data_IF_161897912417
#
_entry.id   IF_161897912417
#
_cell.length_a   1.000
_cell.length_b   1.000
_cell.length_c   1.000
_cell.angle_alpha   90.00
_cell.angle_beta   90.00
_cell.angle_gamma   90.00
#
_symmetry.space_group_name_H-M   'P 1'
#
loop_
_entity.id
_entity.type
_entity.pdbx_description
1 polymer ?
#
# COMPACT_ATOMS: atom_id res chain seq x y z
N UNK A 1 -10.52 47.64 -42.98
CA UNK A 1 -9.47 47.28 -41.81
C UNK A 1 -9.93 46.87 -40.68
N UNK A 2 -10.43 45.98 -40.04
CA UNK A 2 -11.45 45.81 -38.41
C UNK A 2 -11.79 44.87 -38.41
N UNK A 3 -11.20 43.51 -38.47
CA UNK A 3 -12.06 42.11 -37.81
C UNK A 3 -11.06 41.78 -36.91
N UNK A 4 -11.02 42.19 -35.91
CA UNK A 4 -10.68 41.51 -34.43
C UNK A 4 -11.50 41.56 -33.71
N UNK A 5 -12.66 40.85 -34.24
CA UNK A 5 -13.48 40.28 -33.48
C UNK A 5 -12.84 39.22 -32.41
N UNK A 6 -12.68 39.70 -31.32
CA UNK A 6 -12.71 38.94 -30.01
C UNK A 6 -12.98 37.68 -29.82
N UNK A 7 -12.03 36.75 -29.89
CA UNK A 7 -12.44 35.23 -29.58
C UNK A 7 -12.70 35.09 -28.17
N UNK A 8 -14.24 34.82 -28.01
CA UNK A 8 -15.26 35.12 -26.72
C UNK A 8 -14.05 33.18 -26.22
N UNK A 9 -13.83 33.71 -25.58
CA UNK A 9 -13.39 32.40 -25.17
C UNK A 9 -14.29 30.83 -24.67
N UNK A 10 -14.19 30.18 -24.97
CA UNK A 10 -15.39 29.20 -24.52
C UNK A 10 -15.05 28.96 -23.24
N UNK A 11 -15.96 28.54 -22.28
CA UNK A 11 -16.00 28.14 -20.72
C UNK A 11 -15.32 26.83 -20.40
N UNK A 12 -14.52 26.39 -21.97
CA UNK A 12 -13.70 24.92 -21.10
C UNK A 12 -12.06 25.40 -21.23
N UNK A 13 -11.95 27.32 -21.75
CA UNK A 13 -10.73 27.73 -21.64
C UNK A 13 -10.79 28.91 -20.15
N UNK A 14 -11.48 29.02 -19.98
CA UNK A 14 -11.90 29.87 -18.67
C UNK A 14 -11.84 28.98 -17.39
N UNK A 15 -11.94 27.57 -17.26
CA UNK A 15 -12.22 27.46 -16.19
C UNK A 15 -11.20 25.92 -16.59
N UNK A 16 -10.18 25.97 -15.66
CA UNK A 16 -9.09 25.19 -15.55
C UNK A 16 -9.84 23.41 -15.14
N UNK A 17 -9.80 23.18 -16.14
CA UNK A 17 -10.29 21.33 -15.60
C UNK A 17 -8.99 20.49 -14.72
N UNK A 18 -9.62 20.54 -13.51
CA UNK A 18 -8.50 20.29 -12.53
C UNK A 18 -7.86 18.53 -12.83
N UNK A 19 -6.75 18.55 -12.90
CA UNK A 19 -5.92 17.92 -13.50
C UNK A 19 -6.22 16.59 -12.58
N UNK A 20 -7.21 15.19 -13.71
CA UNK A 20 -7.23 14.17 -13.05
C UNK A 20 -5.76 13.26 -12.79
N UNK A 21 -5.07 13.49 -11.71
CA UNK A 21 -3.70 13.03 -11.40
C UNK A 21 -3.80 12.10 -10.35
N UNK A 22 -4.89 12.48 -9.48
CA UNK A 22 -4.69 11.63 -8.31
C UNK A 22 -5.29 10.09 -7.70
N UNK A 23 -6.08 9.84 -8.81
CA UNK A 23 -6.63 8.38 -8.65
C UNK A 23 -5.65 7.25 -9.11
N UNK A 24 -5.24 7.16 -10.01
CA UNK A 24 -3.89 6.60 -9.79
C UNK A 24 -2.66 6.32 -8.98
N UNK A 25 -2.28 7.40 -8.26
CA UNK A 25 -1.25 7.24 -7.62
C UNK A 25 -2.17 6.66 -6.43
N UNK A 26 -3.28 6.85 -5.60
CA UNK A 26 -3.86 6.27 -4.48
C UNK A 26 -3.85 4.53 -5.18
N UNK A 27 -4.42 4.24 -5.84
CA UNK A 27 -3.98 2.53 -6.43
C UNK A 27 -2.68 2.22 -6.57
N UNK A 28 -1.81 2.70 -6.77
CA UNK A 28 -0.15 2.38 -6.87
C UNK A 28 0.00 2.21 -5.09
N UNK A 29 -0.22 3.13 -4.58
CA UNK A 29 0.49 3.98 -3.08
C UNK A 29 -0.60 2.57 -2.41
N UNK A 30 -1.40 1.95 -2.69
CA UNK A 30 -2.46 0.52 -1.37
C UNK A 30 -1.13 -0.40 -2.29
N UNK A 31 -1.39 -0.50 -3.69
CA UNK A 31 -0.98 -1.65 -3.87
C UNK A 31 0.58 -2.13 -3.45
N UNK A 32 1.90 -1.19 -3.37
CA UNK A 32 2.44 -1.52 -2.51
C UNK A 32 2.69 -1.47 -0.74
N UNK A 33 1.22 -1.46 -0.73
CA UNK A 33 0.91 -2.07 0.87
C UNK A 33 0.66 -3.34 1.05
N UNK A 34 0.77 -4.22 -0.15
CA UNK A 34 -0.17 -5.40 -0.33
C UNK A 34 0.96 -6.41 -0.82
N UNK A 35 1.68 -5.81 -1.74
CA UNK A 35 2.88 -6.65 -2.00
C UNK A 35 4.55 -6.41 -1.37
N UNK A 36 4.57 -5.59 -0.38
CA UNK A 36 5.74 -5.27 -0.17
C UNK A 36 5.44 -5.27 1.41
N UNK A 37 6.63 -5.81 2.11
CA UNK A 37 6.86 -5.73 4.02
C UNK A 37 6.94 -4.34 4.47
N UNK A 38 5.85 -3.57 5.22
CA UNK A 38 5.54 -2.39 5.70
C UNK A 38 7.38 -1.76 6.30
N UNK A 39 8.13 -3.41 6.96
CA UNK A 39 9.24 -2.66 8.02
C UNK A 39 10.38 -2.70 6.75
N UNK A 40 10.46 -3.28 5.88
CA UNK A 40 11.59 -3.66 5.05
C UNK A 40 11.61 -3.20 3.33
N UNK A 41 9.82 -3.03 3.16
CA UNK A 41 10.20 -2.33 1.75
C UNK A 41 10.72 -3.33 0.93
N UNK A 42 10.90 -4.76 1.39
CA UNK A 42 11.05 -5.98 0.11
C UNK A 42 9.75 -6.42 -0.25
N UNK A 43 9.47 -7.09 -1.10
CA UNK A 43 8.69 -8.25 -2.04
C UNK A 43 8.24 -9.24 -0.41
N UNK A 44 6.92 -9.48 0.00
CA UNK A 44 6.40 -10.17 1.03
C UNK A 44 6.64 -11.72 0.26
N UNK A 45 7.57 -12.34 1.50
CA UNK A 45 7.96 -13.89 0.97
C UNK A 45 7.19 -14.47 2.16
N UNK A 46 7.12 -16.37 1.89
CA UNK A 46 6.22 -17.00 3.13
C UNK A 46 7.29 -17.35 4.17
N UNK A 47 7.04 -17.24 5.10
CA UNK A 47 5.53 -17.23 5.99
C UNK A 47 5.77 -15.80 6.03
N UNK A 48 4.20 -14.89 5.56
CA UNK A 48 3.64 -14.03 6.04
C UNK A 48 3.29 -13.83 7.70
N UNK A 49 3.62 -12.27 8.23
CA UNK A 49 2.79 -11.97 9.07
C UNK A 49 2.09 -10.69 9.39
N UNK A 50 1.01 -11.18 9.34
CA UNK A 50 -0.38 -10.05 9.97
C UNK A 50 -0.35 -9.45 10.96
N UNK A 51 -0.23 -7.97 11.53
CA UNK A 51 -0.27 -7.07 12.94
C UNK A 51 -1.74 -6.75 12.65
N UNK A 52 -2.34 -6.47 14.04
CA UNK A 52 -3.85 -6.34 13.90
C UNK A 52 -4.25 -5.22 13.82
N UNK A 53 -2.88 -4.28 13.18
CA UNK A 53 -3.48 -3.10 12.18
C UNK A 53 -3.69 -3.02 10.98
N UNK A 54 -3.72 -4.48 10.51
CA UNK A 54 -3.67 -5.63 8.86
C UNK A 54 -2.18 -5.16 8.51
N UNK A 55 -1.50 -4.49 8.62
CA UNK A 55 -0.10 -4.50 8.02
C UNK A 55 0.92 -5.95 8.06
N UNK A 56 1.57 -6.44 6.72
CA UNK A 56 1.89 -6.79 6.27
C UNK A 56 3.51 -6.70 6.50
N UNK A 57 4.04 -8.44 7.13
CA UNK A 57 5.52 -8.21 7.25
C UNK A 57 6.09 -9.26 7.07
N UNK A 58 7.37 -9.56 6.25
CA UNK A 58 8.02 -11.01 6.83
C UNK A 58 8.57 -11.39 8.09
N UNK A 59 8.21 -12.40 7.97
CA UNK A 59 8.74 -13.29 9.43
C UNK A 59 9.92 -13.02 9.48
N UNK A 60 10.98 -13.60 8.94
CA UNK A 60 12.29 -13.00 8.87
C UNK A 60 12.40 -11.71 9.44
N UNK A 61 12.27 -10.87 9.04
CA UNK A 61 12.24 -9.15 9.28
C UNK A 61 12.31 -9.04 10.66
N UNK A 62 11.30 -9.41 10.67
CA UNK A 62 10.44 -9.24 12.09
C UNK A 62 11.11 -9.77 13.36
N UNK A 63 11.85 -11.13 13.14
CA UNK A 63 12.38 -11.68 14.21
C UNK A 63 13.71 -11.20 14.69
N UNK A 64 14.49 -10.97 13.44
CA UNK A 64 16.04 -9.92 13.42
C UNK A 64 15.34 -8.45 14.11
N UNK A 65 14.29 -7.99 13.86
CA UNK A 65 13.99 -6.70 14.40
C UNK A 65 13.67 -6.54 15.92
N UNK A 66 13.32 -8.04 16.31
CA UNK A 66 13.12 -8.27 17.59
C UNK A 66 14.12 -8.77 18.79
N UNK A 67 14.67 -9.29 17.79
CA UNK A 67 16.06 -10.06 18.68
C UNK A 67 17.06 -8.57 18.97
N UNK A 68 17.11 -7.94 17.86
CA UNK A 68 18.44 -6.81 17.91
C UNK A 68 17.69 -5.58 18.54
N UNK A 69 16.69 -5.62 19.35
CA UNK A 69 15.28 -4.54 19.79
C UNK A 69 15.76 -3.39 19.07
N UNK A 70 15.80 -3.74 17.45
CA UNK A 70 15.16 -2.19 16.94
C UNK A 70 13.93 -1.95 16.41
N UNK A 71 13.54 -2.66 17.27
CA UNK A 71 11.35 -2.46 16.33
C UNK A 71 11.16 -1.31 16.69
N UNK A 72 11.30 -0.48 17.64
CA UNK A 72 10.97 0.89 18.15
C UNK A 72 11.34 1.81 16.77
N UNK A 73 12.91 1.71 16.05
CA UNK A 73 13.15 2.39 15.37
C UNK A 73 12.36 2.23 14.24
N UNK A 74 11.34 1.49 13.69
CA UNK A 74 10.24 1.49 12.85
C UNK A 74 9.10 1.84 13.41
N UNK A 75 8.37 3.08 12.56
CA UNK A 75 7.34 3.68 13.23
C UNK A 75 5.83 3.01 12.68
N UNK A 76 6.45 2.23 11.32
CA UNK A 76 5.48 0.94 11.05
C UNK A 76 5.19 -0.29 12.12
N UNK A 77 6.03 -0.45 12.87
CA UNK A 77 5.98 -1.58 13.78
C UNK A 77 6.68 -1.55 15.43
N UNK A 78 6.45 0.00 15.63
CA UNK A 78 6.10 0.05 16.88
C UNK A 78 5.86 -0.64 17.63
N UNK A 79 4.62 -1.30 17.65
CA UNK A 79 3.52 -1.39 18.28
C UNK A 79 3.66 -3.03 18.55
N UNK A 80 4.37 -3.61 18.09
CA UNK A 80 5.12 -5.22 17.62
C UNK A 80 6.04 -5.69 19.23
N UNK A 81 4.71 -5.74 19.66
CA UNK A 81 6.34 -5.96 20.85
C UNK A 81 6.61 -7.80 21.10
N UNK A 82 5.68 -9.07 20.46
CA UNK A 82 5.83 -10.19 20.83
C UNK A 82 5.20 -11.03 19.52
N UNK A 83 5.82 -11.93 19.22
CA UNK A 83 4.97 -12.79 17.90
C UNK A 83 4.52 -13.79 18.57
N UNK A 84 3.05 -13.89 18.28
CA UNK A 84 2.01 -15.03 18.74
C UNK A 84 1.64 -15.99 17.70
N UNK A 85 2.99 -17.25 17.78
CA UNK A 85 2.61 -18.12 16.72
C UNK A 85 1.24 -19.24 17.17
N UNK A 86 0.59 -19.26 16.36
CA UNK A 86 -1.04 -19.49 16.13
C UNK A 86 -0.69 -20.34 14.67
N UNK A 87 -0.69 -21.74 14.59
CA UNK A 87 -0.60 -22.85 13.98
C UNK A 87 -1.37 -22.55 13.12
N UNK A 88 -2.36 -21.81 12.50
CA UNK A 88 -3.10 -21.70 11.62
C UNK A 88 -2.47 -21.05 10.19
N UNK A 89 -2.29 -22.50 9.33
CA UNK A 89 -1.94 -21.66 8.43
C UNK A 89 -3.41 -20.60 7.96
N UNK A 90 -3.42 -19.33 7.45
CA UNK A 90 -4.65 -18.82 6.59
C UNK A 90 -4.37 -19.38 5.59
N UNK A 91 -5.29 -20.07 5.44
CA UNK A 91 -5.71 -20.64 3.91
C UNK A 91 -6.98 -19.71 3.42
N UNK A 92 -7.10 -18.70 3.87
CA UNK A 92 -8.11 -17.76 3.54
C UNK A 92 -7.85 -16.74 2.22
N UNK A 93 -8.01 -16.41 1.60
CA UNK A 93 -8.36 -15.51 0.01
C UNK A 93 -8.67 -13.82 0.88
N UNK A 94 -7.80 -13.37 0.80
CA UNK A 94 -8.21 -11.82 1.72
C UNK A 94 -8.69 -11.13 0.27
N UNK A 95 -10.19 -10.80 0.02
CA UNK A 95 -10.42 -10.64 -0.49
C UNK A 95 -10.35 -8.82 -0.65
N UNK A 96 -9.74 -7.89 -0.65
CA UNK A 96 -9.80 -6.78 -1.17
C UNK A 96 -9.86 -6.29 -2.20
N UNK A 97 -11.59 -5.44 -1.99
CA UNK A 97 -12.54 -5.18 -2.71
C UNK A 97 -12.39 -4.54 -4.01
N UNK A 98 -12.56 -4.98 -5.13
CA UNK A 98 -12.71 -4.06 -6.57
C UNK A 98 -11.57 -4.49 -8.01
N UNK A 99 -11.06 -4.95 -7.67
CA UNK A 99 -9.88 -5.01 -8.75
C UNK A 99 -8.92 -6.59 -8.52
N UNK A 100 -8.91 -7.32 -9.32
CA UNK A 100 -8.02 -8.71 -9.19
C UNK A 100 -6.74 -8.13 -8.84
N UNK A 101 -6.55 -8.03 -7.60
CA UNK A 101 -4.86 -8.31 -7.44
C UNK A 101 -4.16 -9.77 -7.07
N UNK A 102 -3.45 -10.16 -8.04
CA UNK A 102 -3.01 -11.00 -8.40
C UNK A 102 -3.35 -12.42 -6.90
N UNK A 103 -3.73 -13.55 -6.91
CA UNK A 103 -4.13 -14.42 -6.37
C UNK A 103 -2.63 -14.46 -5.17
N UNK A 104 -2.74 -13.92 -3.91
CA UNK A 104 -1.87 -14.64 -2.76
C UNK A 104 -2.21 -15.77 -2.53
N UNK A 105 -1.72 -16.43 -3.52
CA UNK A 105 -1.41 -17.88 -2.69
C UNK A 105 -0.55 -17.81 -1.56
N UNK A 106 -1.25 -17.98 -0.35
CA UNK A 106 -0.04 -18.50 0.39
C UNK A 106 0.19 -20.34 0.87
N UNK A 107 1.20 -20.79 0.53
CA UNK A 107 1.87 -21.94 0.47
C UNK A 107 2.72 -22.09 1.80
#
# INVERSE_FOLDING_TARGET
MGADGGTIPKRCELVQKKKKVEKLERSVKNASKWKNCQMSQQPLKKPIIACRYGRLYNKETVIEAILTKTIGNYAAASHIKGLKVSGRVFSGIIRVGGGVVDTIVLE
#
